data_IF_592327417472
#
_entry.id   IF_592327417472
#
_cell.length_a   1.000
_cell.length_b   1.000
_cell.length_c   1.000
_cell.angle_alpha   90.00
_cell.angle_beta   90.00
_cell.angle_gamma   90.00
#
_symmetry.space_group_name_H-M   'P 1'
#
loop_
_entity.id
_entity.type
_entity.pdbx_description
1 polymer ?
#
# COMPACT_ATOMS: atom_id res chain seq x y z
N UNK A 1 -4.83 -12.92 -13.01
CA UNK A 1 -4.03 -12.35 -13.15
C UNK A 1 -2.86 -12.82 -12.52
N UNK A 2 -1.55 -12.19 -13.05
CA UNK A 2 -0.65 -12.34 -12.01
C UNK A 2 -0.59 -11.28 -10.61
N UNK A 3 -0.20 -11.48 -9.29
CA UNK A 3 0.01 -10.07 -8.68
C UNK A 3 1.05 -8.96 -9.49
N UNK A 4 0.52 -7.64 -9.48
CA UNK A 4 1.16 -6.88 -10.04
C UNK A 4 1.62 -5.71 -8.50
N UNK A 5 3.06 -5.56 -8.39
CA UNK A 5 3.94 -5.12 -7.78
C UNK A 5 4.96 -3.69 -8.30
N UNK A 6 4.03 -2.53 -7.50
CA UNK A 6 4.72 -0.97 -7.50
C UNK A 6 5.57 -0.80 -6.67
N UNK A 7 6.37 -0.11 -7.02
CA UNK A 7 7.45 0.74 -5.35
C UNK A 7 7.87 1.55 -5.78
N UNK A 8 7.50 3.13 -5.08
CA UNK A 8 8.16 4.35 -5.14
C UNK A 8 8.64 4.49 -4.49
N UNK A 9 10.55 4.36 -4.37
CA UNK A 9 11.44 5.11 -3.65
C UNK A 9 12.52 5.51 -4.19
N UNK A 10 13.17 6.90 -3.48
CA UNK A 10 12.52 7.83 -2.70
C UNK A 10 11.74 8.48 -2.91
N UNK A 11 10.02 8.71 -2.15
CA UNK A 11 9.24 9.86 -2.61
C UNK A 11 9.70 11.18 -2.03
N UNK A 12 10.13 11.72 -3.12
CA UNK A 12 10.95 13.51 -2.66
C UNK A 12 9.78 14.40 -2.37
N UNK A 13 9.98 15.52 -2.08
CA UNK A 13 8.66 16.48 -1.87
C UNK A 13 8.55 17.33 -3.12
N UNK A 14 7.48 17.09 -3.73
CA UNK A 14 6.45 18.10 -4.70
C UNK A 14 6.88 19.36 -4.51
N UNK A 15 6.95 19.64 -5.68
CA UNK A 15 7.11 21.40 -5.86
C UNK A 15 5.17 21.70 -5.56
N UNK A 16 4.65 22.80 -5.72
CA UNK A 16 3.23 22.49 -5.64
C UNK A 16 2.50 23.09 -7.17
N UNK A 17 3.67 23.17 -8.21
CA UNK A 17 2.95 22.83 -9.50
C UNK A 17 2.63 21.49 -9.78
N UNK A 18 4.04 20.59 -9.32
CA UNK A 18 3.62 19.04 -9.40
C UNK A 18 2.71 18.03 -9.16
N UNK A 19 2.59 18.73 -7.68
CA UNK A 19 1.57 18.41 -6.74
C UNK A 19 0.08 18.81 -7.13
N UNK A 20 -0.05 19.97 -7.72
CA UNK A 20 -1.35 20.71 -8.31
C UNK A 20 -1.53 19.56 -9.89
N UNK A 21 -0.33 19.61 -10.43
CA UNK A 21 -0.97 18.29 -11.86
C UNK A 21 -1.27 17.45 -11.60
N UNK A 22 -0.36 16.46 -10.39
CA UNK A 22 -1.09 15.18 -10.25
C UNK A 22 -2.15 15.16 -9.60
N UNK A 23 -2.87 16.16 -8.53
CA UNK A 23 -3.94 16.49 -7.90
C UNK A 23 -4.94 16.46 -8.97
N UNK A 24 -4.75 17.02 -10.44
CA UNK A 24 -5.97 17.33 -11.39
C UNK A 24 -6.02 16.17 -11.93
N UNK A 25 -5.56 15.04 -11.97
CA UNK A 25 -5.49 14.00 -12.74
C UNK A 25 -6.48 13.32 -11.49
N UNK A 26 -6.57 13.38 -10.72
CA UNK A 26 -7.55 12.54 -9.03
C UNK A 26 -9.17 12.74 -9.49
N UNK A 27 -9.95 11.35 -9.37
CA UNK A 27 -11.60 11.66 -8.97
C UNK A 27 -11.18 12.77 -7.93
N UNK A 28 -12.51 12.92 -8.03
CA UNK A 28 -13.35 14.64 -7.12
C UNK A 28 -13.08 14.15 -5.38
N UNK A 29 -13.62 12.82 -5.10
CA UNK A 29 -13.63 12.49 -4.06
C UNK A 29 -12.28 12.11 -3.49
N UNK A 30 -11.20 11.93 -4.10
CA UNK A 30 -9.66 11.94 -3.85
C UNK A 30 -8.89 13.20 -3.63
N UNK A 31 -9.71 14.33 -4.46
CA UNK A 31 -9.28 15.24 -4.62
C UNK A 31 -9.52 16.43 -3.36
N UNK A 32 -10.50 15.87 -2.73
CA UNK A 32 -11.33 16.55 -1.73
C UNK A 32 -10.44 15.96 0.15
N UNK A 33 -10.32 14.51 -0.52
CA UNK A 33 -9.93 13.54 0.61
C UNK A 33 -7.96 13.82 0.89
N UNK A 34 -7.59 14.63 0.37
CA UNK A 34 -5.84 14.76 -0.53
C UNK A 34 -5.90 16.54 0.10
N UNK A 35 -7.26 17.16 -0.63
CA UNK A 35 -6.78 18.70 -0.28
C UNK A 35 -6.26 18.84 1.13
N UNK A 36 -6.65 19.09 2.38
CA UNK A 36 -6.40 18.85 3.84
C UNK A 36 -5.00 18.21 4.05
N UNK A 37 -4.58 17.30 3.45
CA UNK A 37 -2.92 16.86 3.79
C UNK A 37 -1.81 17.66 3.10
N UNK A 38 -0.98 17.45 4.10
CA UNK A 38 0.44 18.69 3.88
C UNK A 38 1.60 17.92 3.60
N UNK A 39 2.61 18.42 3.53
CA UNK A 39 3.92 18.24 3.17
C UNK A 39 4.07 16.27 2.44
N UNK A 40 5.08 15.62 3.13
CA UNK A 40 5.52 14.24 2.53
C UNK A 40 4.01 13.46 2.92
N UNK A 41 3.21 13.52 3.53
CA UNK A 41 2.29 12.73 3.84
C UNK A 41 1.68 12.84 2.42
N UNK A 42 1.16 14.02 1.92
CA UNK A 42 0.18 14.97 0.54
C UNK A 42 1.12 14.46 -0.44
N UNK A 43 2.13 13.89 -0.49
CA UNK A 43 3.50 13.85 -1.49
C UNK A 43 3.40 12.54 -2.10
N UNK A 44 3.45 11.79 -1.12
CA UNK A 44 3.61 10.12 -0.97
C UNK A 44 2.02 9.55 -1.41
N UNK A 45 0.77 10.46 -0.70
CA UNK A 45 -0.39 9.87 -1.07
C UNK A 45 -0.62 10.52 -3.28
N UNK A 46 -0.26 11.72 -3.14
CA UNK A 46 -0.44 11.50 -4.15
C UNK A 46 0.75 10.82 -5.72
N UNK A 47 1.61 10.49 -5.31
CA UNK A 47 2.34 9.71 -5.89
C UNK A 47 2.07 8.08 -5.87
N UNK A 48 1.62 7.96 -4.90
CA UNK A 48 0.43 6.99 -4.33
C UNK A 48 -0.50 6.16 -5.46
N UNK A 49 -1.57 7.38 -5.44
CA UNK A 49 -2.54 7.40 -6.73
C UNK A 49 -1.90 7.47 -7.73
N UNK A 50 -1.35 8.27 -8.36
CA UNK A 50 -0.42 8.67 -9.76
C UNK A 50 0.08 6.95 -10.62
N UNK A 51 0.94 6.61 -9.25
CA UNK A 51 0.98 5.09 -9.64
C UNK A 51 -0.35 3.83 -9.63
N UNK A 52 -1.03 4.11 -8.68
CA UNK A 52 -2.57 3.57 -9.37
C UNK A 52 -2.72 3.85 -10.43
N UNK A 53 -2.96 4.87 -10.89
CA UNK A 53 -3.66 5.46 -12.11
C UNK A 53 -2.49 4.76 -13.38
N UNK A 54 -1.36 4.80 -13.39
CA UNK A 54 -0.73 4.16 -13.95
C UNK A 54 -0.91 2.79 -14.72
N UNK A 55 -0.69 2.07 -13.33
CA UNK A 55 -1.04 0.73 -13.23
C UNK A 55 -2.26 -0.14 -13.18
N UNK A 56 -3.40 1.04 -13.26
CA UNK A 56 -5.01 0.49 -14.08
C UNK A 56 -5.19 0.80 -15.53
N UNK A 57 -4.05 1.78 -16.18
CA UNK A 57 -3.88 2.25 -17.66
C UNK A 57 -2.95 0.43 -18.20
N UNK A 58 -1.95 0.24 -17.30
CA UNK A 58 -0.98 -0.77 -17.62
C UNK A 58 -1.54 -2.00 -17.94
N UNK A 59 -2.91 -2.48 -16.75
CA UNK A 59 -3.34 -3.79 -16.97
C UNK A 59 -4.71 -3.72 -17.28
N UNK A 60 -5.62 -2.51 -17.08
CA UNK A 60 -7.18 -2.69 -17.89
C UNK A 60 -6.87 -1.89 -18.84
N UNK A 61 -6.27 -0.79 -19.53
CA UNK A 61 -6.06 0.00 -20.29
C UNK A 61 -7.49 1.23 -20.04
N UNK A 62 -7.37 1.46 -18.65
CA UNK A 62 -8.22 2.48 -18.29
C UNK A 62 -7.58 3.92 -18.50
N UNK A 63 -8.09 4.92 -19.04
CA UNK A 63 -7.49 6.24 -19.00
C UNK A 63 -7.40 6.85 -18.11
N UNK A 64 -8.10 6.92 -17.26
CA UNK A 64 -8.86 7.70 -15.71
C UNK A 64 -8.70 7.16 -14.53
N UNK A 65 -8.72 7.05 -13.46
CA UNK A 65 -9.44 6.26 -12.38
C UNK A 65 -10.36 7.06 -12.37
N UNK A 66 -11.52 5.67 -12.10
CA UNK A 66 -13.04 6.02 -11.69
C UNK A 66 -12.70 6.37 -10.45
N UNK A 67 -14.13 6.69 -9.86
CA UNK A 67 -14.64 6.91 -8.09
C UNK A 67 -13.96 5.80 -7.61
N UNK A 68 -13.63 6.18 -6.37
CA UNK A 68 -12.75 5.85 -5.46
C UNK A 68 -13.83 5.96 -3.90
N UNK A 69 -14.13 4.62 -3.56
CA UNK A 69 -14.78 4.33 -2.50
C UNK A 69 -13.89 4.45 -1.37
N UNK A 70 -13.88 4.40 0.17
CA UNK A 70 -13.16 4.04 0.96
C UNK A 70 -14.28 3.05 2.12
N UNK A 71 -14.28 1.92 2.39
CA UNK A 71 -14.13 0.49 3.11
C UNK A 71 -14.65 1.60 4.71
N UNK A 72 -14.98 1.02 5.56
CA UNK A 72 -15.28 0.99 7.08
C UNK A 72 -14.09 1.78 7.77
N UNK A 73 -12.94 0.89 7.28
CA UNK A 73 -11.80 0.67 7.65
C UNK A 73 -10.62 1.62 7.32
N UNK A 74 -11.25 2.79 6.27
CA UNK A 74 -10.40 3.55 5.08
C UNK A 74 -9.62 2.89 3.86
N UNK A 75 -9.77 0.92 3.70
CA UNK A 75 -9.18 0.68 2.73
C UNK A 75 -10.18 1.91 1.66
N UNK A 76 -9.34 2.14 0.17
CA UNK A 76 -9.76 2.66 -0.60
C UNK A 76 -10.28 1.26 -1.92
N UNK A 77 -11.02 1.21 -2.74
CA UNK A 77 -11.60 0.76 -3.47
C UNK A 77 -12.09 0.74 -4.76
N UNK A 78 -12.73 0.43 -6.11
CA UNK A 78 -13.79 1.30 -6.67
C UNK A 78 -14.62 0.44 -6.71
N UNK A 79 -16.00 1.01 -6.66
CA UNK A 79 -17.33 0.57 -6.41
C UNK A 79 -17.75 -0.18 -7.28
N UNK A 80 -17.54 0.92 -8.88
CA UNK A 80 -17.91 0.20 -9.88
C UNK A 80 -17.25 -1.17 -10.69
N UNK A 81 -16.10 -1.38 -10.15
CA UNK A 81 -15.14 -2.65 -10.51
C UNK A 81 -14.54 -3.31 -10.18
N UNK A 82 -15.27 -4.71 -9.86
CA UNK A 82 -15.26 -5.56 -8.74
C UNK A 82 -13.84 -6.40 -9.11
N UNK A 83 -13.09 -6.18 -10.22
CA UNK A 83 -12.43 -7.27 -11.09
C UNK A 83 -10.40 -6.24 -10.90
N UNK A 84 -11.07 -4.98 -10.38
CA UNK A 84 -10.14 -4.33 -10.41
C UNK A 84 -9.71 -4.20 -9.03
N UNK A 85 -9.08 -4.79 -8.31
CA UNK A 85 -8.40 -5.07 -7.04
C UNK A 85 -6.83 -4.09 -6.77
N UNK A 86 -7.05 -3.22 -5.31
CA UNK A 86 -5.96 -3.10 -5.07
C UNK A 86 -5.43 -2.53 -3.74
N UNK A 87 -4.39 -2.62 -3.24
CA UNK A 87 -3.83 -2.17 -2.12
C UNK A 87 -2.76 -1.43 -2.26
N UNK A 88 -2.88 0.23 -1.22
CA UNK A 88 -1.21 0.72 -0.93
C UNK A 88 -0.66 1.11 0.33
N UNK A 89 0.04 0.72 0.31
CA UNK A 89 0.92 1.08 2.05
C UNK A 89 2.48 2.20 1.41
N UNK A 90 2.66 2.76 2.33
CA UNK A 90 3.60 3.63 2.54
C UNK A 90 4.43 3.86 3.79
N UNK A 91 5.72 4.34 4.02
CA UNK A 91 6.46 4.44 4.99
C UNK A 91 7.85 4.92 4.84
N UNK A 92 8.07 5.99 5.18
CA UNK A 92 9.00 7.12 5.31
C UNK A 92 9.81 6.92 4.23
N UNK A 93 8.89 7.51 3.03
CA UNK A 93 10.02 7.85 1.84
C UNK A 93 9.25 6.66 1.05
N UNK A 94 8.72 5.74 1.24
CA UNK A 94 8.59 4.85 0.06
C UNK A 94 6.55 4.59 -0.33
N UNK A 95 6.28 4.25 -1.15
CA UNK A 95 5.00 3.94 -1.46
C UNK A 95 5.27 2.98 -2.12
N UNK A 96 4.26 1.60 -1.80
CA UNK A 96 4.15 0.08 -2.27
C UNK A 96 2.91 0.00 -2.33
N UNK A 97 2.67 -0.46 -3.85
CA UNK A 97 1.42 -0.60 -4.94
C UNK A 97 1.25 -1.78 -5.09
N UNK A 98 -0.08 -2.75 -4.81
CA UNK A 98 -0.12 -4.11 -5.39
C UNK A 98 -1.64 -3.84 -6.33
N UNK A 99 -1.67 -4.53 -7.48
CA UNK A 99 -3.16 -4.68 -8.10
C UNK A 99 -2.83 -5.82 -8.30
N UNK A 100 -4.54 -6.35 -8.73
CA UNK A 100 -4.12 -7.81 -8.92
C UNK A 100 -6.66 -7.32 -9.10
N UNK A 101 -6.93 -8.80 -9.57
CA UNK A 101 -8.53 -9.34 -10.37
C UNK A 101 -8.92 -9.46 -9.04
N UNK A 102 -8.35 -9.68 -7.81
CA UNK A 102 -9.08 -10.10 -6.82
C UNK A 102 -8.30 -9.20 -5.68
N UNK A 103 -8.97 -9.46 -4.17
CA UNK A 103 -8.50 -9.01 -3.21
C UNK A 103 -7.60 -9.14 -2.63
N UNK A 104 -6.68 -7.96 -2.60
CA UNK A 104 -4.86 -7.75 -1.96
C UNK A 104 -4.62 -6.86 -1.07
N UNK A 105 -3.82 -7.10 -0.30
CA UNK A 105 -3.33 -6.75 0.85
C UNK A 105 -1.95 -6.79 0.61
N UNK A 106 -1.34 -4.97 1.07
CA UNK A 106 -0.23 -5.21 1.13
C UNK A 106 0.62 -3.79 2.20
N UNK A 107 1.56 -4.30 3.11
CA UNK A 107 2.17 -3.22 4.06
C UNK A 107 3.53 -3.32 3.41
N UNK A 108 4.29 -2.29 4.20
CA UNK A 108 5.64 -1.81 3.79
C UNK A 108 6.25 -0.60 4.57
N UNK A 109 7.20 -1.09 5.42
CA UNK A 109 7.99 -0.42 7.01
C UNK A 109 9.41 -0.28 6.64
N UNK A 110 9.92 0.93 6.58
CA UNK A 110 11.11 1.07 6.83
C UNK A 110 11.64 0.77 8.40
N UNK A 111 12.80 -0.52 8.15
CA UNK A 111 13.38 -0.81 9.39
C UNK A 111 13.92 0.11 10.32
N UNK A 112 13.81 0.05 11.49
CA UNK A 112 14.59 1.29 12.18
C UNK A 112 14.05 0.34 14.04
N UNK A 113 15.05 1.01 14.55
CA UNK A 113 14.91 0.35 16.23
C UNK A 113 13.75 0.44 16.90
N UNK A 114 13.09 -0.39 17.72
CA UNK A 114 12.40 -0.49 18.25
C UNK A 114 12.08 0.44 19.61
N UNK A 115 11.35 1.47 19.58
CA UNK A 115 10.78 1.82 21.10
C UNK A 115 10.71 0.48 21.97
N UNK A 116 11.35 0.94 23.41
CA UNK A 116 11.15 -0.08 24.58
C UNK A 116 9.39 -0.26 24.53
N UNK A 117 8.59 0.82 24.44
CA UNK A 117 7.41 0.73 24.85
C UNK A 117 7.22 -0.39 23.64
N UNK A 118 7.31 -0.63 22.39
CA UNK A 118 6.61 -1.78 21.38
C UNK A 118 7.18 -2.93 22.03
N UNK A 119 8.87 -3.01 22.33
CA UNK A 119 9.01 -4.14 22.74
C UNK A 119 8.50 -4.75 23.41
N UNK A 120 7.75 -4.52 24.90
CA UNK A 120 7.02 -4.36 26.40
C UNK A 120 5.98 -5.23 25.44
N UNK A 121 5.24 -4.49 24.59
CA UNK A 121 3.95 -4.32 23.98
C UNK A 121 3.69 -5.59 22.99
N UNK A 122 4.70 -5.96 22.69
CA UNK A 122 4.66 -6.65 21.45
C UNK A 122 5.50 -8.06 21.66
N UNK A 123 5.99 -8.17 22.96
CA UNK A 123 6.93 -9.20 23.56
C UNK A 123 8.27 -9.52 22.58
N UNK A 124 8.44 -8.73 21.69
CA UNK A 124 9.28 -8.48 20.65
C UNK A 124 10.73 -8.64 20.88
N UNK A 125 11.82 -9.66 20.59
CA UNK A 125 12.83 -10.13 21.34
C UNK A 125 13.87 -9.61 20.10
N UNK A 126 13.13 -9.93 19.11
CA UNK A 126 13.65 -9.74 17.56
C UNK A 126 13.42 -8.88 16.77
N UNK A 127 13.94 -7.35 16.96
CA UNK A 127 13.53 -6.44 15.74
C UNK A 127 13.34 -6.91 14.00
N UNK A 128 14.00 -7.63 13.75
CA UNK A 128 13.88 -8.15 12.31
C UNK A 128 12.68 -9.13 12.31
N UNK A 129 12.53 -9.97 13.07
CA UNK A 129 11.57 -10.97 12.86
C UNK A 129 10.00 -10.02 12.89
N UNK A 130 10.41 -9.35 14.11
CA UNK A 130 8.84 -8.09 14.20
C UNK A 130 7.96 -7.14 13.06
N UNK A 131 9.69 -6.68 12.84
CA UNK A 131 9.06 -6.31 11.26
C UNK A 131 8.66 -6.50 10.13
N UNK A 132 9.05 -8.27 10.04
CA UNK A 132 8.75 -9.14 8.79
C UNK A 132 7.16 -10.00 9.73
N UNK A 133 7.18 -9.82 10.79
CA UNK A 133 5.69 -10.51 11.40
C UNK A 133 4.67 -9.24 11.32
N UNK A 134 4.95 -7.96 11.55
CA UNK A 134 4.11 -6.84 11.62
C UNK A 134 3.51 -6.21 9.81
N UNK A 135 4.46 -6.34 8.82
CA UNK A 135 4.02 -6.01 7.39
C UNK A 135 2.91 -7.35 7.32
N UNK A 136 3.49 -8.68 7.37
CA UNK A 136 2.55 -9.69 7.25
C UNK A 136 0.91 -9.67 7.81
N UNK A 137 0.70 -9.29 8.96
CA UNK A 137 -0.20 -9.03 9.84
C UNK A 137 -0.60 -7.57 9.18
N UNK A 138 -0.02 -6.73 9.11
CA UNK A 138 -1.06 -5.24 7.81
C UNK A 138 -1.58 -5.58 6.60
N UNK A 139 -0.64 -6.40 5.79
CA UNK A 139 -1.08 -6.90 4.53
C UNK A 139 -2.98 -7.39 4.80
N UNK A 140 -2.65 -8.85 5.76
CA UNK A 140 -3.75 -9.99 5.91
C UNK A 140 -4.63 -8.43 6.42
N UNK A 141 -4.89 -7.66 7.39
CA UNK A 141 -5.86 -6.62 7.51
C UNK A 141 -6.08 -5.72 6.38
N UNK A 142 -5.48 -5.17 5.70
CA UNK A 142 -5.77 -4.15 4.53
C UNK A 142 -6.25 -5.32 3.12
N UNK A 143 -6.27 -6.75 3.24
CA UNK A 143 -6.53 -7.45 2.30
C UNK A 143 -8.11 -7.78 2.87
N UNK A 144 -8.79 -8.03 4.07
CA UNK A 144 -9.72 -8.32 4.91
C UNK A 144 -10.31 -7.11 4.90
N UNK A 145 -9.75 -5.39 4.37
CA UNK A 145 -10.35 -4.23 4.82
C UNK A 145 -10.98 -4.17 6.11
N UNK A 146 -10.13 -4.70 7.34
CA UNK A 146 -10.20 -4.72 9.09
C UNK A 146 -9.75 -3.94 9.03
N UNK A 147 -9.40 -3.18 10.69
CA UNK A 147 -8.70 -2.71 11.60
C UNK A 147 -7.28 -3.08 11.76
N UNK A 148 -5.56 -2.43 11.36
CA UNK A 148 -4.79 -3.04 12.37
C UNK A 148 -5.24 -2.54 13.74
N UNK A 149 -6.13 -2.16 14.17
CA UNK A 149 -6.41 -2.07 15.69
C UNK A 149 -6.84 -3.31 16.53
N UNK A 150 -7.22 -4.32 15.39
CA UNK A 150 -7.30 -5.79 15.92
C UNK A 150 -6.09 -6.25 15.62
N UNK A 151 -4.91 -6.04 15.18
CA UNK A 151 -3.45 -6.93 15.59
C UNK A 151 -3.35 -6.39 17.31
N UNK A 152 -4.19 -5.65 18.37
CA UNK A 152 -3.31 -4.85 19.30
C UNK A 152 -3.24 -6.24 20.43
N UNK A 153 -4.01 -7.69 20.51
CA UNK A 153 -4.41 -8.30 21.21
C UNK A 153 -4.01 -9.66 20.40
N UNK A 154 -3.39 -9.92 19.49
CA UNK A 154 -3.01 -11.31 19.26
C UNK A 154 -2.68 -11.99 17.65
N UNK A 155 -2.70 -12.98 17.11
CA UNK A 155 -2.65 -13.71 15.79
C UNK A 155 -3.60 -13.15 14.97
N UNK A 156 -3.59 -12.89 13.61
CA UNK A 156 -4.55 -12.63 12.72
C UNK A 156 -4.76 -13.72 12.77
N UNK A 157 -6.48 -14.20 12.66
CA UNK A 157 -6.71 -15.73 12.38
C UNK A 157 -6.57 -15.76 11.23
N UNK A 158 -5.99 -17.32 11.14
CA UNK A 158 -5.66 -17.92 9.99
C UNK A 158 -6.83 -17.80 8.86
N UNK A 159 -7.07 -17.83 7.72
CA UNK A 159 -8.23 -17.76 6.92
C UNK A 159 -7.46 -19.08 6.19
N UNK A 160 -8.77 -19.68 5.66
CA UNK A 160 -8.09 -21.00 4.37
C UNK A 160 -8.10 -20.51 3.40
N UNK A 161 -7.43 -20.61 2.25
CA UNK A 161 -6.88 -20.09 0.87
C UNK A 161 -5.99 -18.73 1.04
N UNK A 162 -5.29 -18.56 2.27
CA UNK A 162 -4.55 -17.16 2.13
C UNK A 162 -3.43 -16.95 2.02
N UNK A 163 -2.71 -16.82 1.52
CA UNK A 163 -0.72 -17.08 1.02
C UNK A 163 -0.31 -15.64 1.72
N UNK A 164 0.65 -15.68 2.56
CA UNK A 164 1.02 -14.29 3.33
C UNK A 164 2.88 -15.22 3.09
N UNK A 165 3.05 -13.84 2.65
CA UNK A 165 4.68 -13.38 2.63
C UNK A 165 5.26 -11.82 2.40
N UNK A 166 6.56 -12.24 3.50
CA UNK A 166 7.44 -10.80 3.75
C UNK A 166 8.44 -10.90 2.54
N UNK A 167 9.28 -9.69 1.98
CA UNK A 167 10.21 -9.85 1.50
C UNK A 167 11.15 -8.00 1.34
N UNK A 168 12.05 -8.30 1.55
CA UNK A 168 12.89 -7.12 1.48
C UNK A 168 12.84 -6.38 0.36
N UNK A 169 11.78 -5.30 -0.55
CA UNK A 169 11.74 -4.68 -1.72
C UNK A 169 13.03 -3.49 -1.95
N UNK A 170 13.49 -3.27 -0.49
CA UNK A 170 14.70 -2.06 -0.82
C UNK A 170 15.46 -1.89 0.74
N UNK A 171 16.82 -2.18 0.30
CA UNK A 171 17.59 -1.68 1.67
C UNK A 171 16.69 -0.67 2.72
N UNK A 172 17.02 -1.34 3.67
CA UNK A 172 15.94 -0.70 5.32
C UNK A 172 14.86 -1.26 4.83
N UNK A 173 13.91 -1.38 3.86
CA UNK A 173 12.68 -1.81 3.83
C UNK A 173 12.37 -3.35 4.22
N UNK A 174 10.99 -3.66 4.91
CA UNK A 174 10.52 -4.83 4.78
C UNK A 174 9.02 -4.61 4.23
N UNK A 175 8.65 -5.44 3.68
CA UNK A 175 7.04 -5.33 3.18
C UNK A 175 6.20 -6.77 3.07
N UNK A 176 4.98 -6.69 3.47
CA UNK A 176 4.29 -7.95 3.40
C UNK A 176 3.20 -7.91 2.28
N UNK A 177 2.55 -9.04 1.38
CA UNK A 177 1.84 -9.50 0.54
C UNK A 177 0.92 -10.65 0.99
N UNK A 178 -0.51 -10.39 1.46
CA UNK A 178 -1.41 -10.86 1.66
C UNK A 178 -2.50 -11.19 0.55
N UNK A 179 -2.57 -12.50 -0.37
CA UNK A 179 -3.32 -12.41 -1.20
C UNK A 179 -3.98 -13.98 -1.07
N UNK A 180 -4.48 -14.24 -1.82
CA UNK A 180 -4.89 -16.20 -2.29
C UNK A 180 -3.94 -16.73 -2.61
N UNK A 181 -4.21 -18.35 -2.07
CA UNK A 181 -3.37 -19.18 -2.01
C UNK A 181 -2.35 -19.91 -3.23
N UNK A 182 -3.00 -19.44 -4.33
CA UNK A 182 -3.20 -19.69 -5.66
C UNK A 182 -2.15 -18.89 -6.79
N UNK A 183 -2.29 -17.17 -6.12
CA UNK A 183 -1.43 -16.49 -7.22
C UNK A 183 -0.33 -16.18 -7.11
N UNK A 184 0.12 -15.84 -8.40
CA UNK A 184 1.38 -15.58 -8.19
C UNK A 184 1.93 -14.70 -8.35
N UNK A 185 3.09 -13.80 -8.20
CA UNK A 185 3.39 -12.60 -7.64
C UNK A 185 4.55 -12.07 -9.23
N UNK A 186 4.02 -11.71 -9.69
CA UNK A 186 4.93 -10.40 -11.06
C UNK A 186 6.21 -10.14 -10.18
N UNK A 187 6.67 -9.55 -11.03
CA UNK A 187 8.13 -8.19 -11.02
C UNK A 187 7.91 -7.07 -10.78
N UNK A 188 8.41 -6.94 -9.25
CA UNK A 188 7.97 -5.46 -8.71
C UNK A 188 8.95 -4.90 -9.63
N UNK A 189 7.97 -3.65 -10.22
CA UNK A 189 8.20 -2.53 -11.16
C UNK A 189 9.01 -1.86 -10.44
N UNK A 190 9.52 -0.44 -10.38
CA UNK A 190 10.58 0.45 -9.47
C UNK A 190 10.26 2.11 -10.55
N UNK A 191 9.63 2.47 -9.68
CA UNK A 191 9.45 4.09 -10.54
C UNK A 191 9.74 4.81 -9.37
N UNK A 192 10.23 6.15 -10.19
CA UNK A 192 10.99 7.02 -9.70
C UNK A 192 9.54 8.32 -9.94
N UNK A 193 9.65 9.37 -8.87
CA UNK A 193 9.04 10.08 -9.15
C UNK A 193 8.92 11.54 -10.19
N UNK A 194 9.61 11.04 -11.30
CA UNK A 194 10.49 11.63 -12.50
C UNK A 194 9.54 11.15 -13.50
N UNK A 195 9.13 9.78 -13.47
CA UNK A 195 8.63 9.12 -14.40
C UNK A 195 6.85 9.21 -13.87
N UNK A 196 6.79 9.59 -12.95
CA UNK A 196 5.25 9.59 -12.26
C UNK A 196 4.62 10.93 -13.11
N UNK A 197 5.51 12.29 -12.95
CA UNK A 197 5.33 13.66 -13.64
C UNK A 197 4.97 13.70 -14.76
#
# INVERSE_FOLDING_TARGET
MDIQLYMLAPVRPLSDGEANALLARLPDALRERLAGQKGGKRDASLCAYEMLRRAMQDHFGWEALPEVAFGAHGKPYFPSCSDACFSLSHSRGAVLLAVHDHSIGVDIERLRPMSERMRTRFHASDEAAFWQDWVQRESCCKRRGISAVALRGGEVPAVPDERIFAFSPLHNYVAGVCTASDEKTGKLVRLTVEELI
#
